data_IF_453725701984
#
_entry.id   IF_453725701984
#
_cell.length_a   1.000
_cell.length_b   1.000
_cell.length_c   1.000
_cell.angle_alpha   90.00
_cell.angle_beta   90.00
_cell.angle_gamma   90.00
#
_symmetry.space_group_name_H-M   'P 1'
#
loop_
_entity.id
_entity.type
_entity.pdbx_description
1 polymer ?
#
# COMPACT_ATOMS: atom_id res chain seq x y z
N UNK A 1 48.99 -7.10 10.57
CA UNK A 1 47.96 -6.84 11.55
C UNK A 1 47.86 -5.56 11.83
N UNK A 2 46.66 -5.33 12.22
CA UNK A 2 46.07 -3.62 12.76
C UNK A 2 46.79 -3.73 14.19
N UNK A 3 47.01 -2.43 14.60
CA UNK A 3 47.54 -2.07 16.19
C UNK A 3 46.32 -2.34 17.28
N UNK A 4 44.79 -2.06 16.79
CA UNK A 4 43.81 -2.27 17.68
C UNK A 4 43.18 -3.65 17.56
N UNK A 5 43.81 -4.53 16.73
CA UNK A 5 43.52 -6.37 17.09
C UNK A 5 41.84 -6.17 15.89
N UNK A 6 41.50 -5.54 16.01
CA UNK A 6 40.04 -5.41 15.31
C UNK A 6 39.86 -5.96 13.58
N UNK A 7 38.90 -5.89 13.29
CA UNK A 7 38.25 -5.91 11.53
C UNK A 7 38.57 -4.57 11.53
N UNK A 8 38.95 -4.23 10.08
CA UNK A 8 38.76 -2.52 9.89
C UNK A 8 37.99 -2.29 9.54
N UNK A 9 36.48 -2.62 9.67
CA UNK A 9 35.04 -2.57 8.98
C UNK A 9 33.92 -2.10 10.53
N UNK A 10 33.49 -1.32 10.46
CA UNK A 10 32.41 -0.73 11.12
C UNK A 10 31.53 -0.68 10.67
N UNK A 11 29.83 -1.97 10.75
CA UNK A 11 29.01 -2.29 10.61
C UNK A 11 27.83 -0.87 11.02
N UNK A 12 27.73 0.12 10.26
CA UNK A 12 25.92 1.03 10.81
C UNK A 12 24.74 0.08 10.46
N UNK A 13 24.26 -0.25 12.14
CA UNK A 13 22.97 -0.66 12.31
C UNK A 13 21.92 0.14 12.20
N UNK A 14 20.94 0.36 11.56
CA UNK A 14 19.54 1.41 12.28
C UNK A 14 19.21 1.09 13.92
N UNK A 15 18.88 -0.67 13.43
CA UNK A 15 18.28 -1.55 14.91
C UNK A 15 18.70 -2.72 15.10
N UNK A 16 18.76 -3.07 16.20
CA UNK A 16 19.41 -4.59 16.83
C UNK A 16 18.25 -5.14 17.34
N UNK A 17 17.86 -6.29 16.66
CA UNK A 17 16.47 -7.44 16.36
C UNK A 17 16.58 -8.11 17.79
N UNK A 18 15.79 -8.66 19.12
CA UNK A 18 15.89 -9.64 19.22
C UNK A 18 16.86 -9.82 20.63
N UNK A 19 16.92 -10.45 21.51
CA UNK A 19 18.07 -10.77 22.10
C UNK A 19 19.50 -11.41 21.51
N UNK A 20 20.26 -11.46 20.30
CA UNK A 20 20.83 -11.99 19.50
C UNK A 20 21.85 -10.58 19.23
N UNK A 21 21.59 -9.23 19.02
CA UNK A 21 22.13 -8.43 18.65
C UNK A 21 21.95 -8.34 16.97
N UNK A 22 20.57 -9.25 16.59
CA UNK A 22 20.69 -9.52 15.13
C UNK A 22 20.37 -8.21 14.33
N UNK A 23 20.89 -7.74 13.51
CA UNK A 23 21.01 -6.07 13.02
C UNK A 23 19.60 -6.18 11.67
N UNK A 24 18.75 -4.88 12.08
CA UNK A 24 17.88 -4.57 11.46
C UNK A 24 17.72 -3.36 10.83
N UNK A 25 17.24 -3.06 9.49
CA UNK A 25 16.88 -2.07 8.68
C UNK A 25 15.90 -1.64 8.79
N UNK A 26 15.64 0.01 9.14
CA UNK A 26 14.40 0.46 9.31
C UNK A 26 13.19 0.05 8.00
N UNK A 27 13.41 -0.60 6.97
CA UNK A 27 12.28 -0.94 6.25
C UNK A 27 11.97 -2.20 6.51
N UNK A 28 12.31 -2.87 7.47
CA UNK A 28 12.46 -4.70 8.08
C UNK A 28 10.92 -4.00 8.46
N UNK A 29 10.26 -3.36 9.11
CA UNK A 29 9.21 -3.85 10.25
C UNK A 29 8.11 -2.54 9.19
N UNK A 30 8.13 -1.95 8.05
CA UNK A 30 7.55 -1.41 7.34
C UNK A 30 6.87 -2.56 5.96
N UNK A 31 7.13 -3.28 5.75
CA UNK A 31 7.72 -4.69 5.12
C UNK A 31 5.73 -5.40 4.46
N UNK A 32 5.31 -5.52 5.99
CA UNK A 32 3.99 -6.32 5.97
C UNK A 32 2.88 -4.95 6.01
N UNK A 33 3.05 -3.71 6.61
CA UNK A 33 1.82 -2.92 6.56
C UNK A 33 1.82 -2.64 4.83
N UNK A 34 2.91 -2.55 4.17
CA UNK A 34 2.90 -1.74 2.71
C UNK A 34 2.83 -3.20 1.89
N UNK A 35 2.71 -4.60 2.33
CA UNK A 35 2.14 -5.14 1.76
C UNK A 35 0.70 -5.64 1.77
N UNK A 36 0.44 -5.15 3.29
CA UNK A 36 -1.15 -5.29 2.99
C UNK A 36 -1.90 -3.86 2.16
N UNK A 37 -1.17 -3.12 2.17
CA UNK A 37 -1.87 -1.66 1.52
C UNK A 37 -1.63 -2.38 0.14
N UNK A 38 -0.90 -2.77 -0.92
CA UNK A 38 -0.38 -3.05 -2.21
C UNK A 38 -1.97 -4.48 -2.41
N UNK A 39 -2.08 -5.47 -1.51
CA UNK A 39 -3.15 -6.65 -1.65
C UNK A 39 -4.13 -5.99 -1.47
N UNK A 40 -4.39 -4.74 -0.58
CA UNK A 40 -5.51 -4.32 -0.73
C UNK A 40 -5.72 -3.84 -2.00
N UNK A 41 -5.24 -2.69 -2.64
CA UNK A 41 -5.04 -2.03 -3.85
C UNK A 41 -5.61 -3.28 -4.37
N UNK A 42 -4.15 -3.97 -5.16
CA UNK A 42 -5.01 -5.21 -6.27
C UNK A 42 -6.41 -5.34 -6.51
N UNK A 43 -6.72 -5.93 -4.66
CA UNK A 43 -8.39 -6.41 -4.78
C UNK A 43 -9.59 -5.34 -5.19
N UNK A 44 -8.89 -4.07 -4.93
CA UNK A 44 -10.07 -3.01 -5.17
C UNK A 44 -10.01 -2.92 -7.10
N UNK A 45 -8.44 -2.92 -7.44
CA UNK A 45 -8.14 -2.80 -8.92
C UNK A 45 -9.35 -3.58 -9.81
N UNK A 46 -8.85 -5.03 -9.37
CA UNK A 46 -9.36 -6.52 -9.29
C UNK A 46 -11.04 -6.24 -9.48
N UNK A 47 -12.10 -5.54 -8.73
CA UNK A 47 -13.62 -5.14 -8.56
C UNK A 47 -13.86 -4.64 -9.09
N UNK A 48 -13.14 -3.10 -9.52
CA UNK A 48 -13.02 -2.32 -10.77
C UNK A 48 -13.11 -2.89 -12.33
N UNK A 49 -12.13 -3.34 -12.01
CA UNK A 49 -12.27 -3.96 -13.33
C UNK A 49 -12.80 -4.58 -14.03
N UNK A 50 -13.53 -5.89 -12.78
CA UNK A 50 -14.52 -6.82 -12.97
C UNK A 50 -15.65 -6.22 -12.90
N UNK A 51 -16.49 -5.06 -12.44
CA UNK A 51 -17.12 -4.50 -12.58
C UNK A 51 -17.46 -3.97 -13.61
N UNK A 52 -16.47 -3.19 -14.57
CA UNK A 52 -16.44 -1.95 -15.51
C UNK A 52 -16.87 -3.10 -16.63
N UNK A 53 -16.56 -4.20 -16.90
CA UNK A 53 -16.46 -4.90 -18.06
C UNK A 53 -17.56 -5.67 -18.37
N UNK A 54 -19.03 -5.52 -17.54
CA UNK A 54 -19.93 -5.54 -17.84
C UNK A 54 -20.32 -7.26 -17.42
N UNK A 55 -21.57 -7.43 -18.00
CA UNK A 55 -21.48 -9.29 -18.12
C UNK A 55 -22.80 -9.92 -17.08
N UNK A 56 -23.26 -10.76 -17.40
CA UNK A 56 -24.76 -11.26 -17.06
C UNK A 56 -24.92 -12.47 -17.19
N UNK A 57 -25.86 -12.99 -16.50
CA UNK A 57 -26.66 -14.09 -16.82
C UNK A 57 -27.66 -14.13 -17.81
N UNK A 58 -27.80 -15.50 -18.67
CA UNK A 58 -28.43 -15.68 -19.64
C UNK A 58 -28.81 -16.92 -19.98
N UNK A 59 -30.21 -16.67 -20.72
CA UNK A 59 -30.80 -18.30 -20.94
C UNK A 59 -30.21 -18.68 -22.46
N UNK A 60 -30.10 -19.85 -22.51
CA UNK A 60 -29.11 -20.60 -24.05
C UNK A 60 -30.02 -20.48 -24.72
N UNK A 61 -31.69 -19.91 -24.58
CA UNK A 61 -32.51 -19.41 -25.83
C UNK A 61 -32.10 -18.29 -25.84
N UNK A 62 -31.95 -17.22 -25.30
CA UNK A 62 -32.04 -16.16 -25.54
C UNK A 62 -31.31 -15.41 -26.36
N UNK A 63 -30.51 -15.67 -27.25
CA UNK A 63 -29.73 -15.15 -27.73
C UNK A 63 -28.99 -16.53 -29.04
N UNK A 64 -29.04 -16.63 -30.65
CA UNK A 64 -28.37 -17.01 -31.62
C UNK A 64 -26.60 -17.38 -31.26
N UNK A 65 -26.20 -19.06 -31.62
CA UNK A 65 -24.75 -19.02 -31.44
C UNK A 65 -23.79 -17.97 -32.37
N UNK A 66 -24.49 -16.94 -32.84
CA UNK A 66 -24.07 -16.47 -33.91
C UNK A 66 -23.99 -14.40 -32.92
N UNK A 67 -25.19 -14.50 -32.33
CA UNK A 67 -25.56 -13.26 -31.74
C UNK A 67 -24.64 -13.63 -30.24
N UNK A 68 -24.50 -14.49 -29.90
CA UNK A 68 -23.68 -14.87 -28.41
C UNK A 68 -22.12 -14.68 -28.87
N UNK A 69 -21.62 -15.04 -29.99
CA UNK A 69 -19.98 -14.56 -30.38
C UNK A 69 -19.71 -13.24 -30.50
N UNK A 70 -20.67 -12.10 -31.10
CA UNK A 70 -20.87 -11.22 -31.13
C UNK A 70 -20.65 -10.13 -29.76
N UNK A 71 -21.45 -10.67 -28.85
CA UNK A 71 -22.04 -10.30 -27.64
C UNK A 71 -20.31 -10.36 -26.98
N UNK A 72 -19.55 -11.64 -26.98
CA UNK A 72 -18.62 -12.07 -26.47
C UNK A 72 -17.44 -10.81 -27.23
N UNK A 73 -17.47 -10.88 -28.60
CA UNK A 73 -16.18 -9.64 -28.84
C UNK A 73 -16.48 -8.25 -29.07
N UNK A 74 -17.56 -7.89 -28.83
CA UNK A 74 -18.18 -6.40 -29.13
C UNK A 74 -18.93 -5.97 -27.87
N UNK A 75 -19.87 -6.91 -27.05
CA UNK A 75 -20.27 -6.59 -25.77
C UNK A 75 -20.24 -5.14 -25.07
N UNK A 76 -18.21 -5.30 -25.03
CA UNK A 76 -17.63 -3.93 -23.70
C UNK A 76 -17.90 -3.01 -24.63
N UNK A 77 -18.09 -2.46 -25.95
CA UNK A 77 -17.35 -1.73 -26.76
C UNK A 77 -18.71 -0.32 -26.66
N UNK A 78 -18.43 0.62 -26.34
CA UNK A 78 -19.09 1.87 -25.72
C UNK A 78 -20.09 2.02 -27.10
N UNK A 79 -21.23 1.82 -27.35
CA UNK A 79 -22.30 2.31 -28.27
C UNK A 79 -22.69 1.03 -29.15
N UNK A 80 -21.90 0.19 -28.62
CA UNK A 80 -22.31 -1.31 -29.69
C UNK A 80 -23.86 -1.89 -28.70
N UNK A 81 -24.78 -2.37 -29.78
CA UNK A 81 -26.28 -2.74 -29.51
C UNK A 81 -25.59 -4.42 -29.90
N UNK A 82 -26.08 -5.40 -28.91
CA UNK A 82 -26.44 -6.60 -29.13
C UNK A 82 -27.92 -7.03 -29.56
N UNK A 83 -27.90 -7.75 -30.36
CA UNK A 83 -29.41 -7.86 -31.01
C UNK A 83 -29.86 -9.27 -29.96
N UNK A 84 -31.11 -9.73 -29.15
CA UNK A 84 -31.45 -10.69 -29.07
C UNK A 84 -32.67 -10.93 -29.81
N UNK A 85 -33.29 -12.27 -28.78
CA UNK A 85 -34.15 -13.10 -30.00
C UNK A 85 -35.55 -12.39 -29.25
N UNK A 86 -36.53 -11.68 -30.08
CA UNK A 86 -37.42 -11.30 -29.77
C UNK A 86 -38.04 -11.64 -28.13
N UNK A 87 -38.65 -11.47 -27.19
CA UNK A 87 -38.94 -11.70 -26.03
C UNK A 87 -38.32 -11.87 -25.01
N UNK A 88 -37.38 -12.12 -25.05
CA UNK A 88 -36.01 -12.40 -24.13
C UNK A 88 -35.75 -11.36 -23.28
N UNK A 89 -35.86 -10.37 -23.52
CA UNK A 89 -35.43 -8.91 -22.55
C UNK A 89 -37.30 -8.94 -21.60
N UNK A 90 -38.03 -9.10 -22.19
CA UNK A 90 -39.26 -8.88 -21.64
C UNK A 90 -39.98 -10.40 -20.43
N UNK A 91 -39.43 -11.12 -20.85
CA UNK A 91 -39.09 -12.79 -19.88
C UNK A 91 -38.15 -12.90 -19.13
N UNK A 92 -37.34 -11.91 -18.61
CA UNK A 92 -36.12 -11.80 -18.12
C UNK A 92 -34.93 -13.05 -18.19
N UNK A 93 -34.86 -13.41 -19.57
CA UNK A 93 -33.87 -14.50 -19.96
C UNK A 93 -32.77 -13.85 -19.95
N UNK A 94 -32.90 -12.70 -19.91
CA UNK A 94 -31.26 -12.00 -20.14
C UNK A 94 -31.16 -10.92 -18.28
N UNK A 95 -30.29 -11.29 -17.56
CA UNK A 95 -29.87 -10.77 -16.25
C UNK A 95 -28.59 -10.13 -16.52
N UNK A 96 -28.33 -8.86 -16.11
CA UNK A 96 -27.45 -8.16 -15.92
C UNK A 96 -26.73 -8.78 -14.69
N UNK A 97 -25.32 -8.72 -14.40
CA UNK A 97 -24.85 -8.84 -13.40
C UNK A 97 -24.94 -7.56 -12.80
N UNK A 98 -25.18 -7.49 -11.24
CA UNK A 98 -24.97 -6.36 -10.51
C UNK A 98 -23.52 -6.07 -10.54
N UNK A 99 -23.17 -4.58 -10.70
CA UNK A 99 -21.59 -4.10 -10.61
C UNK A 99 -21.23 -4.15 -9.09
N UNK A 100 -20.58 -4.87 -8.92
CA UNK A 100 -19.72 -4.75 -7.49
C UNK A 100 -19.27 -3.91 -7.12
N UNK A 101 -19.41 -2.83 -5.98
CA UNK A 101 -18.86 -1.90 -5.53
C UNK A 101 -17.71 -2.54 -4.44
N UNK A 102 -16.53 -1.91 -4.20
CA UNK A 102 -15.42 -2.24 -3.06
C UNK A 102 -16.24 -2.45 -2.27
N UNK A 103 -16.38 -3.39 -1.07
CA UNK A 103 -16.51 -3.31 0.09
C UNK A 103 -15.68 -2.15 0.82
N UNK A 104 -16.78 -1.61 1.66
CA UNK A 104 -16.29 -0.44 2.60
C UNK A 104 -15.23 -0.69 3.25
N UNK A 105 -15.26 -2.15 3.90
CA UNK A 105 -14.48 -2.62 4.91
C UNK A 105 -12.96 -2.99 4.24
N UNK A 106 -12.89 -3.23 2.95
CA UNK A 106 -11.41 -3.17 1.63
C UNK A 106 -10.90 -1.77 1.62
N UNK A 107 -11.65 -1.00 1.71
CA UNK A 107 -11.20 0.77 1.67
C UNK A 107 -10.66 1.38 2.96
N UNK A 108 -11.30 0.86 4.01
CA UNK A 108 -10.69 0.69 5.52
C UNK A 108 -9.80 0.41 5.80
N UNK A 109 -9.75 -0.81 4.97
CA UNK A 109 -8.60 -1.72 6.04
C UNK A 109 -7.01 -0.95 5.04
N UNK A 110 -7.17 -0.53 3.69
CA UNK A 110 -6.41 0.21 3.02
C UNK A 110 -5.92 1.53 3.97
N UNK A 111 -6.78 2.22 4.65
CA UNK A 111 -6.62 3.68 5.05
C UNK A 111 -5.94 3.28 6.48
N UNK A 112 -5.98 2.16 7.22
CA UNK A 112 -5.35 1.57 8.53
C UNK A 112 -4.39 1.44 8.14
N UNK A 113 -4.36 0.47 7.23
CA UNK A 113 -3.07 0.07 6.83
C UNK A 113 -1.81 1.03 6.49
N UNK A 114 -2.26 2.13 6.05
CA UNK A 114 -1.48 3.53 5.67
C UNK A 114 -1.41 4.37 6.83
N UNK A 115 -2.28 4.49 7.75
CA UNK A 115 -2.17 4.73 9.20
C UNK A 115 -0.84 4.03 9.82
N UNK A 116 -0.76 2.58 10.14
CA UNK A 116 -0.23 1.87 10.84
C UNK A 116 1.49 2.05 10.08
N UNK A 117 1.97 2.14 8.65
CA UNK A 117 2.88 2.47 7.82
C UNK A 117 3.63 3.75 8.53
N UNK A 118 2.89 4.66 8.74
CA UNK A 118 3.05 6.42 9.36
C UNK A 118 3.59 6.18 10.36
N UNK A 119 2.44 5.40 11.40
CA UNK A 119 2.72 5.12 13.21
C UNK A 119 4.19 4.32 13.47
N UNK A 120 4.40 3.64 12.46
CA UNK A 120 5.65 2.83 12.63
C UNK A 120 6.67 3.24 12.18
N UNK A 121 6.61 3.57 11.23
CA UNK A 121 7.79 5.07 10.45
C UNK A 121 8.25 5.96 11.52
N UNK A 122 7.44 6.43 12.25
CA UNK A 122 7.43 7.81 12.83
C UNK A 122 7.79 8.97 12.15
N UNK A 123 7.75 9.14 10.44
CA UNK A 123 7.77 9.93 10.01
C UNK A 123 6.27 10.45 9.42
N UNK A 124 6.27 11.22 10.12
CA UNK A 124 4.76 12.48 10.25
C UNK A 124 4.74 13.93 9.70
N UNK A 125 4.20 14.33 9.03
CA UNK A 125 3.96 14.91 8.01
C UNK A 125 4.32 16.37 8.91
N UNK A 126 4.36 16.80 9.91
CA UNK A 126 4.65 17.49 11.03
C UNK A 126 6.64 17.37 10.69
N UNK A 127 7.63 16.17 10.32
CA UNK A 127 8.20 16.26 10.41
C UNK A 127 9.03 16.44 9.27
N UNK A 128 8.40 16.32 7.96
CA UNK A 128 8.25 16.88 6.30
C UNK A 128 8.11 18.00 6.39
N UNK A 129 7.58 18.77 7.54
CA UNK A 129 6.83 20.19 7.11
C UNK A 129 6.07 20.91 6.09
N UNK A 130 5.30 19.66 5.45
CA UNK A 130 4.27 19.73 4.70
C UNK A 130 2.60 20.14 4.96
N UNK A 131 2.31 19.74 6.42
CA UNK A 131 1.12 20.69 7.01
C UNK A 131 1.55 20.98 8.38
N UNK A 132 1.50 21.81 7.83
CA UNK A 132 1.63 22.92 9.12
C UNK A 132 0.09 23.69 9.08
N UNK A 133 -1.05 23.44 10.18
CA UNK A 133 -2.13 24.40 10.06
C UNK A 133 -2.38 25.61 10.21
N UNK A 134 -2.17 26.76 9.41
CA UNK A 134 -2.46 27.93 10.32
C UNK A 134 -2.79 28.30 10.81
N UNK A 135 -3.36 27.89 11.66
CA UNK A 135 -4.20 28.16 13.52
C UNK A 135 -3.37 27.19 13.73
N UNK A 136 -2.15 26.58 13.86
CA UNK A 136 -0.99 25.76 14.97
C UNK A 136 -0.21 26.90 15.63
N UNK A 137 -0.11 27.09 16.74
CA UNK A 137 0.98 28.02 17.19
C UNK A 137 2.78 27.62 17.18
N UNK A 138 3.74 28.25 16.64
CA UNK A 138 4.69 27.97 16.64
C UNK A 138 5.31 26.59 17.55
N UNK A 139 5.22 26.84 19.17
CA UNK A 139 5.09 25.94 19.91
C UNK A 139 4.91 24.73 19.51
N UNK A 140 3.77 24.33 19.44
CA UNK A 140 3.06 23.19 18.93
C UNK A 140 3.90 22.57 17.81
N UNK A 141 3.88 23.32 16.69
CA UNK A 141 4.71 22.75 15.99
C UNK A 141 6.32 22.45 16.24
N UNK A 142 7.01 22.86 17.09
CA UNK A 142 8.24 22.82 18.02
C UNK A 142 8.48 21.62 18.62
N UNK A 143 6.98 21.07 18.94
CA UNK A 143 6.84 19.93 19.84
C UNK A 143 7.06 19.24 19.62
N UNK A 144 5.96 19.04 18.51
CA UNK A 144 5.72 17.92 17.12
C UNK A 144 6.70 17.53 16.71
N UNK A 145 7.80 18.22 16.11
CA UNK A 145 9.08 17.94 15.51
C UNK A 145 9.89 17.33 16.22
N UNK A 146 10.15 17.80 17.51
CA UNK A 146 10.59 16.90 18.76
C UNK A 146 10.14 16.32 19.01
N UNK A 147 9.26 15.66 19.33
CA UNK A 147 8.60 14.36 19.32
C UNK A 147 8.96 12.98 18.15
N UNK A 148 8.94 13.65 16.77
CA UNK A 148 9.57 13.10 15.54
C UNK A 148 10.68 12.58 15.87
N UNK A 149 11.66 13.78 16.31
CA UNK A 149 13.22 13.60 16.14
C UNK A 149 13.44 12.24 17.28
N UNK A 150 12.87 12.51 18.41
CA UNK A 150 13.04 11.87 19.61
C UNK A 150 12.61 10.18 19.02
N UNK A 151 11.89 9.84 17.92
CA UNK A 151 11.48 8.20 17.67
C UNK A 151 12.58 8.10 17.17
N UNK A 152 13.19 8.86 16.24
CA UNK A 152 14.73 8.64 15.14
C UNK A 152 15.96 8.68 15.69
N UNK A 153 15.45 8.97 16.99
CA UNK A 153 17.02 9.06 17.70
C UNK A 153 18.51 7.90 17.94
N UNK A 154 17.11 7.34 18.25
CA UNK A 154 18.40 5.65 18.37
C UNK A 154 18.99 5.57 17.19
N UNK A 155 18.68 5.15 15.87
CA UNK A 155 19.51 5.39 14.73
C UNK A 155 20.58 6.35 14.49
N UNK A 156 20.50 7.54 14.92
CA UNK A 156 21.43 8.65 14.87
C UNK A 156 22.82 8.66 16.04
N UNK A 157 21.90 7.87 16.74
CA UNK A 157 23.01 7.29 18.69
C UNK A 157 24.08 5.89 17.94
N UNK A 158 23.19 5.03 17.03
CA UNK A 158 24.06 4.31 16.34
C UNK A 158 25.01 5.12 15.46
N UNK A 159 24.68 5.71 14.46
CA UNK A 159 25.70 6.48 13.57
C UNK A 159 26.85 6.77 14.32
N UNK A 160 26.72 7.49 15.60
CA UNK A 160 27.42 8.31 16.88
C UNK A 160 28.71 7.35 17.18
N UNK A 161 27.90 6.30 17.21
CA UNK A 161 28.93 4.77 18.08
C UNK A 161 29.54 4.10 16.95
N UNK A 162 28.83 4.05 16.04
CA UNK A 162 30.28 4.02 14.66
C UNK A 162 31.26 4.65 14.37
N UNK A 163 31.02 5.98 14.17
CA UNK A 163 31.86 7.29 14.22
C UNK A 163 32.83 7.10 15.23
N UNK A 164 32.52 6.90 16.50
CA UNK A 164 33.27 6.53 17.75
C UNK A 164 34.32 5.47 17.29
N UNK A 165 34.05 4.46 17.04
CA UNK A 165 34.77 2.65 16.82
C UNK A 165 35.43 3.57 15.35
N UNK A 166 35.18 3.94 14.68
CA UNK A 166 35.88 4.21 13.59
C UNK A 166 37.05 5.24 13.38
N UNK A 167 36.91 6.03 14.33
CA UNK A 167 37.92 7.28 15.27
C UNK A 167 38.96 6.46 16.04
N UNK A 168 38.62 5.51 16.76
CA UNK A 168 39.52 4.83 18.00
C UNK A 168 40.05 3.70 16.37
N UNK A 169 39.55 3.05 15.65
CA UNK A 169 40.72 2.42 14.76
C UNK A 169 41.39 3.53 13.87
N UNK A 170 41.53 4.53 13.61
CA UNK A 170 42.76 5.25 12.86
C UNK A 170 43.42 5.72 13.53
N UNK A 171 43.05 5.98 14.70
CA UNK A 171 44.57 6.50 15.90
C UNK A 171 45.40 5.15 16.34
#
# INVERSE_FOLDING_TARGET
>A
PYQHGEIPFVPITCYYYGTGDVPAGFVRDLKDPQREINKRRIQTLHILNTSGNGGGWMEAVAMDPKQKEDFRKNGNIPGHFSEVRPGALSGGKVQERAIQNPPAAVIQAESQATQDLTAISGINEALMGTDIPSSASGRAIELKQKQAITHIAPMFDQLRKAKKKIAYQLW
#
